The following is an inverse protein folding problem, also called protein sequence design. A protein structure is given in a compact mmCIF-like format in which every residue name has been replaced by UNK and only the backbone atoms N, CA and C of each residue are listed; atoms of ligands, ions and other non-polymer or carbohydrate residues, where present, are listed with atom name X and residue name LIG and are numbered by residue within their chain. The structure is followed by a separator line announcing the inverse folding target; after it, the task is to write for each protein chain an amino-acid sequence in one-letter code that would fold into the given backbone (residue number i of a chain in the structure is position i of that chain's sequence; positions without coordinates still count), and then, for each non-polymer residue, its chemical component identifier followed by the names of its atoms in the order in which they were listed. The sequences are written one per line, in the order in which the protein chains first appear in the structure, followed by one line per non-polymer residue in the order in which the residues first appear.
data_IF_469706533375
#
_entry.id   IF_469706533375
#
_cell.length_a   1.000
_cell.length_b   1.000
_cell.length_c   1.000
_cell.angle_alpha   90.00
_cell.angle_beta   90.00
_cell.angle_gamma   90.00
#
_symmetry.space_group_name_H-M   'P 1'
#
loop_
_entity.id
_entity.type
_entity.pdbx_description
1 polymer ?
#
# COMPACT_ATOMS: atom_id res chain seq x y z
N UNK A 1 -27.64 -9.79 1.88
CA UNK A 1 -26.78 -9.54 2.75
C UNK A 1 -26.08 -9.63 4.43
N UNK A 2 -27.43 -9.59 4.83
CA UNK A 2 -27.54 -10.00 5.89
C UNK A 2 -27.98 -11.32 6.54
N UNK A 3 -28.69 -11.89 5.80
CA UNK A 3 -28.82 -13.36 5.86
C UNK A 3 -28.03 -14.05 5.80
N UNK A 4 -26.93 -14.07 4.89
CA UNK A 4 -25.83 -15.25 4.34
C UNK A 4 -24.65 -14.62 4.86
N UNK A 5 -24.67 -13.15 4.83
CA UNK A 5 -22.84 -12.65 5.40
C UNK A 5 -22.66 -12.72 6.77
N UNK A 6 -23.71 -11.97 7.48
CA UNK A 6 -23.24 -11.49 9.10
C UNK A 6 -23.35 -13.63 9.71
N UNK A 7 -24.41 -14.34 9.21
CA UNK A 7 -24.05 -15.40 9.57
C UNK A 7 -22.84 -16.49 9.47
N UNK A 8 -22.28 -16.04 8.34
CA UNK A 8 -20.81 -16.47 7.93
C UNK A 8 -19.70 -16.24 8.49
N UNK A 9 -19.69 -14.94 9.16
CA UNK A 9 -19.11 -14.08 9.81
C UNK A 9 -18.79 -14.54 11.54
N UNK A 10 -20.19 -15.01 11.31
CA UNK A 10 -20.07 -15.09 13.09
C UNK A 10 -20.48 -17.28 13.17
N UNK A 11 -19.93 -17.76 12.10
CA UNK A 11 -19.70 -19.00 11.98
C UNK A 11 -18.38 -19.54 12.79
N UNK A 12 -18.83 -20.22 14.47
CA UNK A 12 -17.78 -20.74 15.01
C UNK A 12 -16.26 -21.00 14.86
N UNK A 13 -16.30 -21.49 13.25
CA UNK A 13 -14.98 -22.27 12.58
C UNK A 13 -14.06 -20.73 12.25
N UNK A 14 -14.20 -19.34 11.96
CA UNK A 14 -14.28 -18.21 11.48
C UNK A 14 -14.06 -17.70 12.99
N UNK A 15 -12.40 -17.03 13.00
CA UNK A 15 -11.97 -16.31 13.84
C UNK A 15 -11.69 -14.93 12.98
N UNK A 16 -12.70 -14.02 13.31
CA UNK A 16 -12.61 -12.44 12.81
C UNK A 16 -11.93 -11.36 13.56
N UNK A 17 -10.87 -10.84 12.49
CA UNK A 17 -10.31 -10.01 13.23
C UNK A 17 -10.68 -7.84 12.59
N UNK A 18 -10.88 -7.26 13.31
CA UNK A 18 -10.98 -6.45 12.55
C UNK A 18 -10.36 -4.98 12.67
N UNK A 19 -9.95 -4.40 12.21
CA UNK A 19 -9.11 -3.03 12.30
C UNK A 19 -9.42 -2.02 11.55
N UNK A 20 -9.85 -1.49 12.76
CA UNK A 20 -10.36 0.14 12.11
C UNK A 20 -10.90 1.32 13.83
N UNK A 21 -10.64 2.16 12.94
CA UNK A 21 -10.47 3.85 13.91
C UNK A 21 -11.79 3.67 14.21
N UNK A 22 -12.69 3.16 13.84
CA UNK A 22 -13.95 3.24 14.97
C UNK A 22 -14.71 1.77 15.06
N UNK A 23 -15.74 1.89 15.95
CA UNK A 23 -16.56 0.94 16.35
C UNK A 23 -17.39 0.77 15.33
N UNK A 24 -17.03 0.60 14.15
CA UNK A 24 -18.26 0.15 13.39
C UNK A 24 -19.27 -0.71 13.40
N UNK A 25 -19.82 -1.28 12.55
CA UNK A 25 -21.17 -2.19 12.70
C UNK A 25 -20.59 -3.72 12.11
N UNK A 26 -19.68 -3.65 11.43
CA UNK A 26 -18.70 -5.05 11.24
C UNK A 26 -17.85 -5.55 12.57
N UNK A 27 -17.45 -4.13 13.08
CA UNK A 27 -16.57 -4.93 14.44
C UNK A 27 -17.72 -5.52 15.31
N UNK A 28 -19.21 -5.38 15.32
CA UNK A 28 -20.13 -6.17 15.97
C UNK A 28 -19.88 -7.85 15.71
N UNK A 29 -19.30 -8.46 14.54
CA UNK A 29 -18.82 -9.63 14.25
C UNK A 29 -17.81 -10.16 14.27
N UNK A 30 -16.74 -9.28 14.87
CA UNK A 30 -15.23 -9.57 15.22
C UNK A 30 -15.33 -10.13 16.53
N UNK A 31 -14.02 -11.17 16.72
CA UNK A 31 -13.67 -12.24 17.86
C UNK A 31 -12.65 -11.25 18.44
N UNK A 32 -11.77 -10.45 17.98
CA UNK A 32 -10.67 -9.28 17.89
C UNK A 32 -10.94 -7.70 16.94
N UNK A 33 -10.83 -6.81 18.09
CA UNK A 33 -11.00 -5.35 17.43
C UNK A 33 -9.30 -5.26 17.92
N UNK A 34 -8.99 -4.59 16.77
CA UNK A 34 -7.56 -3.79 16.73
C UNK A 34 -7.76 -2.39 16.15
N UNK A 35 -7.87 -1.26 17.44
CA UNK A 35 -7.85 0.08 16.79
C UNK A 35 -6.67 0.16 16.19
N UNK A 36 -6.86 0.78 14.87
CA UNK A 36 -6.26 1.41 13.94
C UNK A 36 -5.96 3.16 13.97
N UNK A 37 -4.55 3.50 13.77
CA UNK A 37 -4.95 5.10 13.43
C UNK A 37 -5.51 5.21 11.89
N UNK A 38 -6.36 6.82 12.01
CA UNK A 38 -6.40 7.25 10.77
C UNK A 38 -5.95 7.62 9.64
N UNK A 39 -5.68 8.20 8.67
CA UNK A 39 -4.79 8.49 7.72
C UNK A 39 -3.92 10.09 8.15
N UNK A 40 -4.23 10.59 9.09
CA UNK A 40 -3.76 12.25 9.44
C UNK A 40 -3.10 11.27 10.44
N UNK A 41 -2.78 10.58 11.05
CA UNK A 41 -2.59 9.86 12.48
C UNK A 41 -0.89 9.03 11.86
N UNK A 42 -1.31 8.72 10.99
CA UNK A 42 0.21 7.91 10.05
C UNK A 42 0.98 8.38 8.45
N UNK A 43 1.73 7.76 8.75
CA UNK A 43 2.32 8.12 7.21
C UNK A 43 1.84 6.95 6.33
N UNK A 44 2.01 7.37 4.59
CA UNK A 44 1.65 6.80 4.09
C UNK A 44 1.10 7.29 2.47
N UNK A 45 0.54 6.84 1.46
CA UNK A 45 0.30 7.01 0.51
C UNK A 45 -1.29 6.21 -0.29
N UNK A 46 -1.67 7.29 -0.79
CA UNK A 46 -2.99 6.65 -1.62
C UNK A 46 -3.16 7.08 -2.86
N UNK A 47 -3.49 6.77 -4.20
CA UNK A 47 -4.26 6.33 -5.54
C UNK A 47 -5.86 6.75 -5.27
N UNK A 48 -5.60 7.84 -5.75
CA UNK A 48 -7.58 8.66 -5.87
C UNK A 48 -8.07 8.10 -7.60
N UNK A 49 -8.94 8.46 -7.55
CA UNK A 49 -10.03 8.62 -8.94
C UNK A 49 -9.72 9.29 -10.28
N UNK A 50 -8.18 9.82 -9.84
CA UNK A 50 -7.23 10.89 -11.02
C UNK A 50 -6.17 10.28 -11.40
N UNK A 51 -6.09 8.93 -10.80
CA UNK A 51 -4.55 7.83 -10.90
C UNK A 51 -3.63 8.49 -10.19
N UNK A 52 -3.91 9.69 -9.46
CA UNK A 52 -2.42 10.21 -8.38
C UNK A 52 -2.28 9.14 -7.48
N UNK A 53 -1.11 9.50 -7.12
CA UNK A 53 -0.35 8.60 -5.94
C UNK A 53 0.26 9.78 -5.44
N UNK A 54 0.19 10.15 -3.98
CA UNK A 54 0.44 11.36 -2.58
C UNK A 54 0.75 10.17 -1.69
N UNK A 55 1.74 11.39 -1.05
CA UNK A 55 2.64 10.67 0.12
C UNK A 55 1.72 11.71 1.17
N UNK A 56 2.02 11.52 2.32
CA UNK A 56 1.62 12.29 3.71
C UNK A 56 2.18 12.31 4.72
N UNK A 57 2.48 13.00 5.35
CA UNK A 57 3.17 12.78 6.93
C UNK A 57 1.99 12.38 7.49
N UNK A 58 2.54 11.80 9.12
CA UNK A 58 1.75 11.62 10.31
C UNK A 58 1.74 13.57 10.75
N UNK A 59 0.22 13.84 11.14
CA UNK A 59 0.47 15.08 11.61
C UNK A 59 -0.27 15.49 12.79
N UNK A 60 -0.54 13.90 13.24
CA UNK A 60 -1.05 13.90 14.52
C UNK A 60 -0.78 12.64 15.00
N UNK A 61 -0.80 12.54 16.41
CA UNK A 61 -0.31 11.09 17.21
C UNK A 61 -2.10 10.41 16.74
N UNK A 62 -1.93 9.15 16.84
CA UNK A 62 -2.69 8.18 17.03
C UNK A 62 -3.37 8.21 18.40
N UNK A 63 -4.55 7.82 18.87
CA UNK A 63 -5.18 7.49 20.05
C UNK A 63 -4.64 6.98 21.18
N UNK A 64 -4.56 6.44 22.30
CA UNK A 64 -4.29 5.29 23.09
C UNK A 64 -3.37 4.44 22.13
N UNK A 65 -3.83 3.55 22.23
CA UNK A 65 -3.20 2.53 21.74
C UNK A 65 -3.16 1.86 20.16
N UNK A 66 -4.12 2.78 19.64
CA UNK A 66 -4.14 2.98 17.87
C UNK A 66 -2.69 2.90 17.35
N UNK A 67 -2.71 1.86 16.38
CA UNK A 67 -0.99 1.53 15.41
C UNK A 67 -2.10 1.90 13.91
N UNK A 68 -0.49 1.97 12.83
CA UNK A 68 -0.65 2.06 11.54
C UNK A 68 -1.29 0.35 11.33
N UNK A 69 -1.75 0.17 10.10
CA UNK A 69 -1.80 -1.27 9.52
C UNK A 69 -0.53 -1.64 9.24
N UNK A 70 0.39 -0.72 8.88
CA UNK A 70 1.36 -1.36 8.28
C UNK A 70 1.99 -2.06 10.04
N UNK A 71 1.97 -1.13 10.64
CA UNK A 71 2.99 -1.26 12.28
C UNK A 71 2.18 -2.98 12.83
N UNK A 72 0.88 -2.64 12.39
CA UNK A 72 0.37 -4.20 12.39
C UNK A 72 0.87 -5.32 12.23
N UNK A 73 0.89 -5.17 10.73
CA UNK A 73 1.57 -6.51 9.77
C UNK A 73 3.26 -6.88 10.20
N UNK A 74 3.89 -5.80 10.52
CA UNK A 74 5.15 -5.97 10.67
C UNK A 74 4.80 -6.16 12.13
N UNK A 75 4.54 -5.94 12.90
CA UNK A 75 4.51 -6.47 14.23
C UNK A 75 4.01 -8.29 14.01
N UNK A 76 2.68 -8.64 13.48
CA UNK A 76 2.59 -10.18 13.33
C UNK A 76 3.39 -10.60 12.82
N UNK A 77 4.45 -10.31 11.70
CA UNK A 77 5.05 -10.88 11.03
C UNK A 77 6.31 -11.32 11.30
N UNK A 78 6.76 -10.68 12.49
CA UNK A 78 7.58 -10.71 13.71
C UNK A 78 7.30 -12.46 14.52
N UNK A 79 6.33 -12.56 14.51
CA UNK A 79 5.89 -13.94 15.46
C UNK A 79 5.48 -14.80 14.77
N UNK A 80 5.45 -15.23 13.27
CA UNK A 80 5.39 -16.24 12.61
C UNK A 80 6.62 -16.53 11.60
N UNK A 81 7.32 -17.84 11.68
CA UNK A 81 7.82 -18.28 10.44
C UNK A 81 7.71 -18.75 9.39
N UNK A 82 8.43 -18.44 8.21
CA UNK A 82 7.83 -18.64 6.77
C UNK A 82 7.56 -20.56 7.00
N UNK A 83 8.35 -21.23 7.44
CA UNK A 83 8.03 -22.51 8.02
C UNK A 83 6.30 -22.97 8.54
N UNK A 84 5.56 -22.21 9.19
CA UNK A 84 4.34 -22.42 9.95
C UNK A 84 3.59 -21.76 9.13
N UNK A 85 3.67 -20.95 7.90
CA UNK A 85 2.71 -20.30 7.20
C UNK A 85 2.68 -20.30 5.71
N UNK A 86 3.52 -20.35 5.29
CA UNK A 86 3.68 -20.32 4.34
C UNK A 86 3.44 -22.65 3.76
N UNK A 87 2.75 -22.08 2.40
CA UNK A 87 3.17 -23.97 1.84
C UNK A 87 4.58 -24.41 1.31
N UNK A 88 4.37 -25.64 1.63
CA UNK A 88 6.41 -26.71 1.33
C UNK A 88 6.61 -26.06 0.32
N UNK A 89 5.54 -26.04 -0.43
CA UNK A 89 6.02 -26.37 -2.24
C UNK A 89 6.54 -24.74 -2.73
N UNK A 90 5.94 -23.78 -1.87
CA UNK A 90 6.54 -21.86 -2.02
C UNK A 90 7.98 -21.89 -1.12
N UNK A 91 8.31 -23.10 -0.23
CA UNK A 91 9.97 -22.57 0.31
C UNK A 91 10.45 -24.12 0.01
N UNK A 92 10.05 -24.93 -0.82
CA UNK A 92 11.29 -25.61 -1.66
C UNK A 92 11.81 -24.93 -2.65
N UNK A 93 10.78 -24.08 -3.21
CA UNK A 93 11.21 -23.12 -4.73
C UNK A 93 12.04 -22.31 -3.97
N UNK A 94 11.73 -21.50 -2.62
CA UNK A 94 12.85 -20.71 -2.35
C UNK A 94 13.79 -21.11 -0.96
N UNK A 95 14.57 -22.04 -0.92
CA UNK A 95 15.14 -22.46 0.25
C UNK A 95 15.60 -21.68 1.45
N UNK A 96 15.80 -20.37 0.82
CA UNK A 96 17.10 -19.45 1.29
C UNK A 96 15.63 -18.37 2.58
N UNK A 97 14.37 -18.68 2.55
CA UNK A 97 13.25 -18.89 3.51
C UNK A 97 13.08 -19.21 4.11
N UNK A 98 13.45 -20.59 4.21
CA UNK A 98 13.27 -21.28 5.22
C UNK A 98 14.11 -21.30 6.72
N UNK A 99 13.15 -21.64 7.63
CA UNK A 99 13.38 -21.26 8.63
C UNK A 99 13.72 -19.36 9.30
N UNK A 100 13.01 -18.17 8.70
CA UNK A 100 13.41 -16.81 8.96
C UNK A 100 12.02 -16.71 9.02
N UNK A 101 11.69 -15.64 9.78
CA UNK A 101 10.23 -15.10 10.11
C UNK A 101 10.12 -14.20 8.93
N UNK A 102 8.09 -14.22 8.84
CA UNK A 102 8.05 -13.49 7.76
C UNK A 102 8.43 -11.93 7.79
N UNK A 103 9.08 -11.28 8.75
CA UNK A 103 9.49 -10.03 9.23
C UNK A 103 10.60 -10.19 8.24
N UNK A 104 11.41 -10.92 8.72
CA UNK A 104 13.01 -10.72 8.34
C UNK A 104 12.91 -10.84 6.21
N UNK A 105 11.81 -11.86 5.97
CA UNK A 105 11.33 -11.70 4.06
C UNK A 105 10.81 -10.90 3.22
N UNK A 106 10.10 -10.59 4.43
CA UNK A 106 9.06 -9.23 4.03
C UNK A 106 9.34 -7.98 4.27
N UNK A 107 9.77 -7.72 5.02
CA UNK A 107 10.48 -6.44 5.40
C UNK A 107 11.58 -5.98 5.79
N UNK A 108 11.98 -7.28 5.88
CA UNK A 108 14.43 -6.80 5.71
C UNK A 108 14.91 -7.90 4.90
N UNK A 109 14.26 -7.58 3.94
CA UNK A 109 14.83 -8.27 2.65
C UNK A 109 15.49 -7.35 1.96
N UNK A 110 16.25 -7.61 0.58
CA UNK A 110 17.48 -6.87 -0.08
C UNK A 110 16.83 -5.71 -0.45
N UNK A 111 15.37 -5.97 -0.75
CA UNK A 111 14.88 -4.88 -2.09
C UNK A 111 14.39 -3.53 -0.82
N UNK A 112 13.83 -4.06 0.61
CA UNK A 112 13.43 -3.28 1.39
C UNK A 112 14.57 -2.42 2.35
N UNK A 113 15.96 -3.17 2.68
CA UNK A 113 17.13 -3.07 2.57
C UNK A 113 17.38 -1.66 1.81
N UNK A 114 17.51 -1.92 0.66
CA UNK A 114 17.58 -1.42 -0.52
C UNK A 114 17.59 0.45 -0.31
N UNK A 115 17.00 0.72 0.35
CA UNK A 115 16.15 2.26 0.51
C UNK A 115 15.81 2.19 1.92
N UNK A 116 16.98 2.58 2.44
CA UNK A 116 17.10 3.06 4.07
C UNK A 116 16.79 4.14 3.87
N UNK A 117 16.10 4.78 5.39
CA UNK A 117 15.51 5.82 5.88
C UNK A 117 16.80 7.23 6.02
N UNK A 118 16.64 7.90 5.13
CA UNK A 118 17.70 9.04 5.44
C UNK A 118 17.26 9.91 5.59
N UNK A 119 15.80 9.89 5.70
CA UNK A 119 15.09 11.45 5.77
C UNK A 119 14.43 11.05 7.47
N UNK A 120 13.85 12.38 8.05
CA UNK A 120 12.94 12.42 9.42
C UNK A 120 11.97 12.58 8.35
N UNK A 121 10.80 12.08 9.39
CA UNK A 121 9.16 11.50 8.77
C UNK A 121 8.35 13.37 9.46
N UNK A 122 8.42 14.06 8.88
CA UNK A 122 7.31 15.06 8.62
C UNK A 122 7.53 15.92 10.07
N UNK A 123 6.42 15.91 10.02
CA UNK A 123 5.79 16.64 11.46
C UNK A 123 6.18 16.89 12.34
N UNK A 124 6.88 15.64 12.93
CA UNK A 124 7.11 15.19 14.30
C UNK A 124 8.50 14.47 14.55
N UNK A 125 9.45 14.91 14.07
CA UNK A 125 10.20 14.88 14.05
C UNK A 125 11.24 14.34 15.36
N UNK A 126 10.78 14.29 16.78
CA UNK A 126 10.78 13.82 17.77
C UNK A 126 9.93 12.77 18.46
N UNK A 127 9.02 12.51 17.87
CA UNK A 127 8.12 11.87 18.04
C UNK A 127 8.10 10.27 17.59
N UNK A 128 7.84 9.39 18.07
CA UNK A 128 8.34 7.69 17.53
C UNK A 128 6.74 7.90 16.45
N UNK A 129 7.07 7.36 15.38
CA UNK A 129 6.47 7.34 14.09
C UNK A 129 5.75 6.06 14.37
N UNK A 130 4.42 6.05 14.42
CA UNK A 130 3.70 4.71 13.98
C UNK A 130 3.92 3.89 13.07
N UNK A 131 4.57 3.95 11.93
CA UNK A 131 4.77 3.88 10.78
C UNK A 131 6.23 3.78 10.27
N UNK A 132 7.18 4.04 11.41
CA UNK A 132 8.71 3.35 10.90
C UNK A 132 9.57 4.37 10.18
N UNK A 133 8.94 5.74 9.95
CA UNK A 133 9.27 6.20 9.32
C UNK A 133 9.77 6.88 7.98
N UNK A 134 8.86 5.94 7.21
CA UNK A 134 8.75 5.70 5.68
C UNK A 134 9.90 4.89 5.41
N UNK A 135 10.82 4.09 6.43
CA UNK A 135 11.42 3.49 5.97
C UNK A 135 11.33 2.17 5.36
N UNK A 136 10.28 1.39 5.70
CA UNK A 136 10.01 0.48 5.22
C UNK A 136 8.70 0.78 3.96
N UNK A 137 7.96 2.03 4.34
CA UNK A 137 6.98 2.24 2.49
C UNK A 137 7.98 2.56 1.77
N UNK A 138 9.25 2.89 1.84
CA UNK A 138 9.84 3.34 0.45
C UNK A 138 10.15 2.15 0.02
N UNK A 139 10.90 1.07 0.96
CA UNK A 139 11.25 -0.34 -0.19
C UNK A 139 10.09 -0.95 -0.68
N UNK A 140 9.16 -1.12 0.40
CA UNK A 140 8.03 -1.58 -0.21
C UNK A 140 7.08 -0.71 -1.89
N UNK A 141 7.22 0.72 -1.64
CA UNK A 141 6.88 1.27 -2.66
C UNK A 141 7.18 0.90 -3.77
N UNK A 142 9.02 1.09 -3.47
CA UNK A 142 10.01 0.82 -4.88
C UNK A 142 9.44 -0.87 -5.46
N UNK A 143 9.52 -1.86 -4.90
CA UNK A 143 9.15 -3.17 -4.83
C UNK A 143 7.92 -2.91 -6.08
N UNK A 144 6.81 -2.70 -4.95
CA UNK A 144 5.60 -2.84 -6.08
C UNK A 144 5.89 -1.59 -7.25
N UNK A 145 5.93 -1.18 -7.13
CA UNK A 145 6.38 -0.03 -8.47
C UNK A 145 7.06 -0.75 -9.58
N UNK A 146 8.23 -1.59 -9.08
CA UNK A 146 8.54 -2.64 -10.35
C UNK A 146 7.52 -3.25 -11.41
N UNK A 147 6.25 -3.62 -10.59
CA UNK A 147 5.56 -4.66 -11.49
C UNK A 147 4.94 -3.53 -12.68
N UNK A 148 4.70 -2.53 -12.62
CA UNK A 148 4.00 -1.79 -13.46
C UNK A 148 4.57 -1.11 -14.20
N UNK A 149 5.87 -0.91 -14.16
CA UNK A 149 6.71 -0.07 -15.00
C UNK A 149 7.30 -0.87 -16.15
N UNK A 150 6.64 0.03 -17.27
CA UNK A 150 6.79 -0.47 -18.89
C UNK A 150 5.77 -1.76 -18.90
N UNK A 151 4.55 -1.19 -18.29
CA UNK A 151 3.53 -2.31 -18.56
C UNK A 151 2.05 -1.08 -18.46
N UNK A 152 2.11 0.03 -18.91
CA UNK A 152 1.25 0.93 -18.83
C UNK A 152 0.85 1.03 -17.04
N UNK A 153 1.20 0.75 -16.32
CA UNK A 153 1.10 1.66 -15.03
C UNK A 153 2.22 2.01 -14.48
N UNK A 154 3.18 2.78 -15.24
CA UNK A 154 4.14 2.79 -14.59
C UNK A 154 3.96 4.05 -13.36
N UNK A 155 4.56 3.80 -12.07
CA UNK A 155 4.58 4.48 -10.89
C UNK A 155 5.95 5.60 -11.00
N UNK A 156 6.07 6.48 -10.53
CA UNK A 156 7.21 7.47 -10.40
C UNK A 156 8.03 6.58 -9.25
N UNK A 157 9.83 6.82 -8.92
CA UNK A 157 9.97 6.89 -7.68
C UNK A 157 9.13 7.26 -6.64
N UNK A 158 9.53 6.80 -5.13
CA UNK A 158 9.15 7.29 -3.82
C UNK A 158 9.54 8.70 -3.82
N UNK A 159 10.69 8.77 -4.19
CA UNK A 159 11.14 10.32 -3.59
C UNK A 159 10.82 11.54 -4.69
N UNK A 160 10.69 11.09 -5.98
CA UNK A 160 9.47 11.94 -6.87
C UNK A 160 8.13 12.26 -6.49
N UNK A 161 7.46 11.34 -5.95
CA UNK A 161 6.17 11.08 -5.19
C UNK A 161 5.84 12.16 -3.84
N UNK A 162 7.24 12.05 -3.37
CA UNK A 162 7.41 12.95 -1.90
C UNK A 162 7.78 14.02 -2.39
N UNK A 163 8.38 14.31 -3.08
CA UNK A 163 8.61 15.69 -3.56
C UNK A 163 7.80 16.79 -4.23
N UNK A 164 6.74 15.80 -4.66
CA UNK A 164 6.04 16.29 -5.29
C UNK A 164 4.19 16.54 -4.88
N UNK A 165 3.57 17.23 -5.00
CA UNK A 165 2.06 17.38 -4.63
C UNK A 165 1.18 15.99 -5.30
N UNK A 166 1.83 14.94 -5.94
CA UNK A 166 1.49 13.63 -6.61
C UNK A 166 1.37 13.67 -7.96
N UNK A 167 1.75 12.83 -8.53
CA UNK A 167 1.60 12.37 -9.99
C UNK A 167 0.84 11.76 -10.49
N UNK A 168 0.24 12.04 -11.64
CA UNK A 168 -1.15 10.51 -12.20
C UNK A 168 -0.34 9.95 -13.40
N UNK A 169 -0.24 8.24 -12.37
CA UNK A 169 -0.13 7.53 -13.66
C UNK A 169 -0.76 6.73 -15.01
N UNK A 170 0.12 6.73 -15.83
CA UNK A 170 1.66 6.01 -15.48
C UNK A 170 2.08 7.78 -15.77
N UNK A 171 3.62 7.25 -15.06
CA UNK A 171 4.84 8.16 -15.12
C UNK A 171 5.84 7.97 -15.83
N UNK A 172 5.76 8.49 -17.13
CA UNK A 172 6.76 8.03 -18.00
C UNK A 172 8.00 9.18 -18.03
N UNK A 173 9.22 8.86 -18.30
CA UNK A 173 10.45 10.04 -18.47
C UNK A 173 10.23 11.04 -17.31
N UNK A 174 9.73 10.93 -16.05
CA UNK A 174 9.06 12.10 -15.31
C UNK A 174 8.16 12.75 -15.60
N UNK A 175 6.83 12.34 -16.70
CA UNK A 175 5.80 13.06 -17.28
C UNK A 175 4.81 11.90 -16.62
N UNK A 176 4.13 13.02 -15.68
CA UNK A 176 2.53 12.00 -15.66
C UNK A 176 1.51 11.96 -16.89
N UNK A 177 0.75 11.16 -16.91
CA UNK A 177 -0.49 11.20 -18.06
C UNK A 177 -1.97 11.71 -17.91
N UNK A 178 -1.76 12.91 -18.57
CA UNK A 178 -3.13 13.55 -18.04
C UNK A 178 -4.26 12.86 -18.25
N UNK A 179 -4.23 12.84 -19.44
CA UNK A 179 -5.09 11.61 -20.20
C UNK A 179 -4.85 10.02 -21.02
N UNK A 180 -5.59 9.54 -20.20
CA UNK A 180 -5.39 7.68 -20.13
C UNK A 180 -6.07 7.40 -21.79
N UNK A 181 -5.37 6.92 -22.88
CA UNK A 181 -6.25 6.11 -23.79
C UNK A 181 -6.09 7.00 -24.91
N UNK A 182 -5.43 8.22 -24.52
CA UNK A 182 -5.64 9.43 -25.62
C UNK A 182 -4.44 9.64 -26.43
N UNK A 183 -4.56 9.53 -27.53
CA UNK A 183 -3.43 9.90 -28.40
C UNK A 183 -2.68 11.23 -28.26
N UNK A 184 -1.18 11.30 -28.11
CA UNK A 184 -0.70 12.71 -28.15
C UNK A 184 -0.45 12.62 -26.17
N UNK A 185 -0.90 12.24 -25.59
CA UNK A 185 -1.11 12.35 -23.77
C UNK A 185 -0.59 11.03 -23.28
N UNK A 186 -1.15 10.10 -24.04
CA UNK A 186 -0.92 8.69 -23.66
C UNK A 186 0.49 7.95 -23.96
N UNK A 187 1.79 7.69 -23.20
CA UNK A 187 2.31 7.64 -24.11
C UNK A 187 2.78 6.04 -24.67
N UNK A 188 1.58 5.07 -23.91
CA UNK A 188 0.89 3.56 -24.36
C UNK A 188 0.54 4.03 -25.94
N UNK A 189 -0.20 5.15 -26.01
CA UNK A 189 -1.42 4.81 -27.04
C UNK A 189 -0.74 4.77 -28.64
N UNK A 190 -0.65 3.87 -29.60
CA UNK A 190 -0.52 4.08 -30.23
C UNK A 190 -0.32 5.02 -31.67
N UNK A 191 -0.10 5.90 -32.56
CA UNK A 191 -1.01 6.22 -34.11
C UNK A 191 -2.00 6.07 -34.58
N UNK A 192 -2.99 6.47 -34.27
CA UNK A 192 -4.41 5.87 -34.49
C UNK A 192 -5.45 4.92 -34.05
N UNK A 193 -4.54 4.69 -32.36
CA UNK A 193 -5.36 3.94 -31.52
C UNK A 193 -5.59 4.38 -30.26
N UNK A 194 -5.70 5.78 -30.19
CA UNK A 194 -6.08 6.73 -28.82
C UNK A 194 -7.85 5.93 -28.96
N UNK A 195 -8.48 5.87 -27.93
CA UNK A 195 -9.84 5.72 -27.50
C UNK A 195 -10.88 7.01 -27.85
N UNK A 196 -12.00 7.24 -28.13
CA UNK A 196 -13.16 8.15 -28.53
C UNK A 196 -13.91 8.18 -27.40
N UNK A 197 -14.18 8.64 -26.02
CA UNK A 197 -14.86 8.80 -25.26
C UNK A 197 -16.23 10.03 -25.13
N UNK A 198 -17.47 8.92 -25.07
CA UNK A 198 -18.50 9.40 -25.33
C UNK A 198 -18.50 10.28 -27.00
N UNK A 199 -17.87 9.76 -28.08
CA UNK A 199 -18.15 10.08 -29.12
C UNK A 199 -17.61 11.64 -29.62
N UNK A 200 -16.16 11.82 -28.40
CA UNK A 200 -15.39 12.99 -28.68
C UNK A 200 -13.76 12.86 -28.88
N UNK A 201 -13.36 13.17 -29.82
CA UNK A 201 -11.87 12.74 -29.81
C UNK A 201 -10.77 13.42 -29.01
N UNK A 202 -11.48 14.14 -28.03
CA UNK A 202 -10.59 14.70 -26.95
C UNK A 202 -10.82 13.75 -25.71
N UNK A 203 -11.31 12.49 -25.85
CA UNK A 203 -12.24 11.72 -24.43
C UNK A 203 -12.48 12.43 -23.02
N UNK A 204 -13.19 13.55 -23.51
CA UNK A 204 -13.91 14.15 -22.39
C UNK A 204 -14.75 13.94 -22.49
N UNK A 205 -15.49 13.80 -21.20
CA UNK A 205 -17.20 13.42 -21.07
C UNK A 205 -18.07 14.57 -21.31
#
# INVERSE_FOLDING_TARGET
MNEETYPGYRNPKNFIVVSDAYPTVTAQAADLILPTAMWVEKEGAYGNAERRTQFWYELTQAPGESKSDLWQLVEFSKRFTTDEVWPKEMLDANPAYKGKTLYQVLYRNDQVDKYPLSETNGAFPNHESTDFGFYIQKGLFEEYATFGRGKAHDLASFDTYHKSRGLRWPVVDGKETLWRFREGFDPYVKPGKGVEFYGKKDGRA
#
